data_IF_639293635518
#
_entry.id   IF_639293635518
#
_cell.length_a   1.000
_cell.length_b   1.000
_cell.length_c   1.000
_cell.angle_alpha   90.00
_cell.angle_beta   90.00
_cell.angle_gamma   90.00
#
_symmetry.space_group_name_H-M   'P 1'
#
loop_
_entity.id
_entity.type
_entity.pdbx_description
1 polymer ?
#
# COMPACT_ATOMS: atom_id res chain seq x y z
N UNK A 1 -1.27 -15.92 80.65
CA UNK A 1 -1.80 -15.15 80.18
C UNK A 1 -0.75 -14.02 79.61
N UNK A 2 -0.52 -13.51 78.59
CA UNK A 2 0.42 -12.33 77.99
C UNK A 2 -0.02 -11.80 76.33
N UNK A 3 0.36 -10.70 76.73
CA UNK A 3 -0.10 -9.70 75.25
C UNK A 3 -0.95 -9.27 74.45
N UNK A 4 -1.31 -7.85 74.64
CA UNK A 4 -1.65 -6.79 73.19
C UNK A 4 -1.13 -7.56 71.99
N UNK A 5 -1.72 -7.35 70.70
CA UNK A 5 -1.08 -6.70 69.79
C UNK A 5 -2.42 -6.12 68.94
N UNK A 6 -1.58 -5.06 68.60
CA UNK A 6 -1.86 -3.91 67.62
C UNK A 6 -1.99 -4.37 66.17
N UNK A 7 -2.88 -3.64 65.28
CA UNK A 7 -2.32 -3.20 64.12
C UNK A 7 -4.13 -2.64 63.21
N UNK A 8 -3.31 -1.68 62.79
CA UNK A 8 -4.79 -0.71 61.92
C UNK A 8 -4.39 -0.73 60.64
N UNK A 9 -5.30 -0.39 59.84
CA UNK A 9 -5.68 0.10 58.47
C UNK A 9 -4.94 0.52 57.57
N UNK A 10 -4.93 -0.06 56.53
CA UNK A 10 -4.73 0.17 55.18
C UNK A 10 -5.69 -0.36 54.03
N UNK A 11 -6.50 -0.35 53.41
CA UNK A 11 -7.30 -1.21 51.67
C UNK A 11 -7.41 -0.04 51.26
N UNK A 12 -7.19 0.08 50.28
CA UNK A 12 -7.04 1.07 49.15
C UNK A 12 -8.30 1.31 48.62
N UNK A 13 -9.08 2.35 47.76
CA UNK A 13 -10.22 2.53 46.78
C UNK A 13 -9.52 1.85 45.85
N UNK A 14 -10.41 1.06 45.19
CA UNK A 14 -10.37 1.08 43.58
C UNK A 14 -11.40 1.57 42.87
N UNK A 15 -11.80 2.45 42.18
CA UNK A 15 -12.44 3.07 41.68
C UNK A 15 -13.26 2.05 40.02
N UNK A 16 -14.28 1.82 39.77
CA UNK A 16 -14.43 0.72 39.04
C UNK A 16 -14.67 1.23 37.78
N UNK A 17 -14.06 1.02 37.01
CA UNK A 17 -13.21 1.62 35.39
C UNK A 17 -14.65 1.18 34.54
N UNK A 18 -15.37 2.13 34.62
CA UNK A 18 -16.99 2.11 33.40
C UNK A 18 -16.26 1.33 32.08
N UNK A 19 -16.69 0.08 31.91
CA UNK A 19 -16.40 -0.63 30.34
C UNK A 19 -17.31 0.60 29.84
N UNK A 20 -16.91 1.09 28.36
CA UNK A 20 -18.07 1.53 27.32
C UNK A 20 -18.42 0.47 26.53
N UNK A 21 -19.99 0.22 26.67
CA UNK A 21 -20.79 -0.55 26.16
C UNK A 21 -21.01 -0.35 24.79
N UNK A 22 -20.80 -0.91 23.45
CA UNK A 22 -21.08 -0.80 22.19
C UNK A 22 -22.11 -1.21 21.95
N UNK A 23 -23.78 -0.62 22.17
CA UNK A 23 -24.70 -1.32 21.65
C UNK A 23 -24.84 -1.15 20.26
N UNK A 24 -25.04 -2.40 19.01
CA UNK A 24 -25.51 -2.40 18.14
C UNK A 24 -26.80 -2.34 18.55
N UNK A 25 -27.72 -1.36 16.97
CA UNK A 25 -28.58 -1.57 16.13
C UNK A 25 -28.54 -2.73 15.45
N UNK A 26 -29.49 -2.95 14.37
CA UNK A 26 -29.45 -3.34 13.12
C UNK A 26 -29.98 -2.61 12.08
N UNK A 27 -28.99 -2.73 10.95
CA UNK A 27 -28.61 -1.83 9.29
C UNK A 27 -28.66 -0.34 9.73
N UNK A 28 -27.27 -0.42 9.12
CA UNK A 28 -26.97 1.49 8.68
C UNK A 28 -26.06 1.88 9.82
N UNK A 29 -24.81 1.33 9.90
CA UNK A 29 -23.73 2.13 10.85
C UNK A 29 -22.87 3.04 10.25
N UNK A 30 -23.42 4.38 10.65
CA UNK A 30 -22.76 5.54 10.56
C UNK A 30 -21.54 5.26 11.10
N UNK A 31 -20.45 4.95 10.19
CA UNK A 31 -18.59 5.30 10.35
C UNK A 31 -18.61 6.10 11.65
N UNK A 32 -17.20 5.63 12.23
CA UNK A 32 -17.17 6.34 12.91
C UNK A 32 -16.52 7.63 12.32
N UNK A 33 -16.77 8.90 12.62
CA UNK A 33 -16.00 10.25 11.50
C UNK A 33 -15.11 10.46 11.28
N UNK A 34 -13.96 9.92 12.20
CA UNK A 34 -12.23 9.63 12.03
C UNK A 34 -11.97 9.16 11.19
N UNK A 35 -12.70 8.03 10.64
CA UNK A 35 -12.75 7.10 9.76
C UNK A 35 -12.87 7.92 8.28
N UNK A 36 -14.48 8.62 8.38
CA UNK A 36 -14.66 9.55 7.42
C UNK A 36 -13.31 10.34 6.58
N UNK A 37 -12.80 11.49 7.66
CA UNK A 37 -12.31 12.39 7.99
C UNK A 37 -10.77 11.86 6.96
N UNK A 38 -10.67 10.23 7.83
CA UNK A 38 -9.25 9.79 7.02
C UNK A 38 -9.44 9.54 5.46
N UNK A 39 -10.71 8.52 5.31
CA UNK A 39 -10.98 8.67 3.75
C UNK A 39 -11.11 9.71 3.08
N UNK A 40 -11.58 11.14 3.48
CA UNK A 40 -11.64 12.03 2.69
C UNK A 40 -10.78 13.56 2.44
N UNK A 41 -9.39 13.05 3.33
CA UNK A 41 -8.53 14.00 3.73
C UNK A 41 -7.35 13.37 2.57
N UNK A 42 -7.08 12.82 1.83
CA UNK A 42 -6.35 12.11 0.36
C UNK A 42 -6.71 13.04 -0.58
N UNK A 43 -5.61 13.35 -1.39
CA UNK A 43 -5.63 14.09 -2.72
C UNK A 43 -6.94 13.20 -3.69
N UNK A 44 -6.82 12.02 -3.47
CA UNK A 44 -7.53 11.19 -4.59
C UNK A 44 -9.20 11.03 -3.88
N UNK A 45 -9.95 11.02 -4.49
CA UNK A 45 -11.49 10.91 -3.94
C UNK A 45 -12.19 9.48 -3.48
N UNK A 46 -12.42 9.82 -1.99
CA UNK A 46 -13.31 7.85 -2.48
C UNK A 46 -14.35 8.43 -3.30
N UNK A 47 -14.38 7.40 -3.73
CA UNK A 47 -16.09 6.73 -4.72
C UNK A 47 -17.06 5.49 -4.59
N UNK A 48 -17.89 5.36 -4.87
CA UNK A 48 -18.23 4.12 -5.18
C UNK A 48 -17.40 2.66 -6.35
N UNK A 49 -17.60 1.89 -5.79
CA UNK A 49 -16.40 0.71 -7.06
C UNK A 49 -17.53 1.08 -8.53
N UNK A 50 -18.42 1.00 -8.55
CA UNK A 50 -18.80 1.00 -9.83
C UNK A 50 -18.89 2.54 -10.84
N UNK A 51 -18.89 3.53 -10.00
CA UNK A 51 -18.50 4.77 -10.62
C UNK A 51 -17.20 5.97 -10.04
N UNK A 52 -16.15 5.01 -10.39
CA UNK A 52 -15.10 5.70 -9.97
C UNK A 52 -14.08 6.48 -10.39
N UNK A 53 -14.69 7.48 -10.99
CA UNK A 53 -13.75 8.24 -11.99
C UNK A 53 -12.57 8.92 -11.37
N UNK A 54 -11.35 9.10 -11.54
CA UNK A 54 -10.31 9.55 -11.22
C UNK A 54 -10.06 9.69 -9.50
N UNK A 55 -10.73 8.33 -9.30
CA UNK A 55 -10.72 8.53 -7.93
C UNK A 55 -10.22 7.08 -7.56
N UNK A 56 -10.71 6.57 -5.87
CA UNK A 56 -10.31 5.28 -5.22
C UNK A 56 -11.68 4.52 -5.13
N UNK A 57 -11.73 3.35 -4.57
CA UNK A 57 -12.75 2.60 -4.40
C UNK A 57 -12.45 1.18 -3.71
N UNK A 58 -13.47 0.80 -2.40
CA UNK A 58 -13.11 -0.33 -2.19
C UNK A 58 -13.92 -1.29 -2.94
N UNK A 59 -12.75 -1.92 -3.97
CA UNK A 59 -14.52 -3.40 -4.74
C UNK A 59 -14.92 -4.19 -3.48
N UNK A 60 -15.65 -5.21 -4.26
CA UNK A 60 -16.60 -6.22 -3.48
C UNK A 60 -15.56 -6.90 -3.68
N UNK A 61 -15.07 -7.89 -2.43
CA UNK A 61 -14.29 -9.18 -2.50
C UNK A 61 -14.95 -9.99 -2.92
N UNK A 62 -16.08 -10.23 -3.16
CA UNK A 62 -16.39 -11.26 -4.48
C UNK A 62 -15.74 -11.35 -5.73
N UNK A 63 -15.20 -9.93 -6.07
CA UNK A 63 -14.40 -9.99 -7.26
C UNK A 63 -12.76 -11.00 -7.41
N UNK A 64 -12.36 -11.12 -6.14
CA UNK A 64 -11.16 -11.92 -6.27
C UNK A 64 -11.57 -13.54 -5.60
N UNK A 65 -10.85 -14.39 -6.37
CA UNK A 65 -10.62 -16.01 -6.31
C UNK A 65 -9.34 -15.97 -5.66
N UNK A 66 -9.90 -16.83 -4.00
CA UNK A 66 -8.93 -16.79 -2.86
C UNK A 66 -9.03 -18.53 -2.85
N UNK A 67 -7.48 -18.90 -2.57
CA UNK A 67 -7.50 -20.78 -2.14
C UNK A 67 -9.10 -20.73 -0.99
N UNK A 68 -9.75 -22.00 -1.55
CA UNK A 68 -11.05 -22.35 -0.99
C UNK A 68 -10.56 -23.61 0.14
N UNK A 69 -11.20 -24.31 1.17
CA UNK A 69 -11.10 -25.04 2.09
C UNK A 69 -10.26 -26.14 1.68
N UNK A 70 -10.70 -26.31 0.58
CA UNK A 70 -10.24 -27.81 0.52
C UNK A 70 -9.39 -27.72 -0.89
N UNK A 71 -8.22 -26.87 -1.14
CA UNK A 71 -7.31 -26.16 -2.15
C UNK A 71 -6.26 -26.72 -2.02
N UNK A 72 -5.49 -27.53 -1.32
CA UNK A 72 -4.62 -28.43 -1.19
C UNK A 72 -4.50 -29.64 -1.92
N UNK A 73 -5.85 -30.30 -1.94
CA UNK A 73 -6.25 -31.68 -2.51
C UNK A 73 -6.84 -30.87 -4.10
N UNK A 74 -7.62 -30.47 -4.09
CA UNK A 74 -8.42 -30.06 -5.21
C UNK A 74 -8.35 -29.25 -6.32
N UNK A 75 -7.39 -28.47 -5.98
CA UNK A 75 -7.22 -27.25 -6.42
C UNK A 75 -8.07 -25.62 -6.87
N UNK A 76 -9.45 -25.70 -6.21
CA UNK A 76 -10.31 -25.11 -6.11
C UNK A 76 -10.56 -24.10 -5.19
N UNK A 77 -10.38 -22.71 -6.30
CA UNK A 77 -10.55 -21.77 -5.56
C UNK A 77 -12.10 -21.53 -5.48
N UNK A 78 -12.30 -20.27 -4.29
CA UNK A 78 -13.67 -19.69 -4.35
C UNK A 78 -13.65 -18.26 -4.19
N UNK A 79 -14.90 -17.63 -4.28
CA UNK A 79 -15.17 -15.94 -3.44
C UNK A 79 -14.53 -15.57 -2.20
N UNK A 80 -13.79 -14.57 -2.58
CA UNK A 80 -13.08 -14.07 -1.36
C UNK A 80 -14.27 -14.14 0.20
N UNK A 81 -15.29 -13.38 -0.29
CA UNK A 81 -15.82 -12.56 0.20
C UNK A 81 -15.82 -11.57 1.24
N UNK A 82 -16.18 -11.45 2.73
CA UNK A 82 -15.02 -9.93 3.71
C UNK A 82 -13.51 -9.47 3.40
N UNK A 83 -13.41 -8.51 3.50
CA UNK A 83 -12.17 -8.62 4.48
C UNK A 83 -11.78 -8.65 6.13
N UNK A 84 -10.42 -8.83 5.64
CA UNK A 84 -9.85 -8.56 8.02
C UNK A 84 -9.85 -7.54 8.05
N UNK A 85 -9.63 -6.50 7.14
CA UNK A 85 -9.47 -5.12 7.53
C UNK A 85 -10.26 -4.12 6.57
N UNK A 86 -10.68 -3.20 7.42
CA UNK A 86 -11.19 -2.34 7.16
C UNK A 86 -10.83 -0.98 5.64
N UNK A 87 -10.89 -0.65 4.88
CA UNK A 87 -10.38 0.40 3.96
C UNK A 87 -10.38 2.04 5.16
N UNK A 88 -9.17 2.60 4.71
CA UNK A 88 -9.29 3.87 6.04
C UNK A 88 -8.78 4.86 4.88
N UNK A 89 -7.79 4.66 3.67
CA UNK A 89 -8.00 5.75 2.88
C UNK A 89 -6.32 5.23 1.86
N UNK A 90 -6.33 6.53 1.29
CA UNK A 90 -5.67 6.01 -0.46
C UNK A 90 -4.81 7.37 -0.34
N UNK A 91 -3.31 7.33 -0.29
CA UNK A 91 -2.18 8.45 -0.60
C UNK A 91 -2.05 8.12 -2.39
N UNK A 92 -1.59 9.40 -3.46
CA UNK A 92 -1.06 8.67 -4.58
C UNK A 92 -0.12 9.98 -4.30
N UNK A 93 1.64 10.08 -4.26
CA UNK A 93 2.33 10.80 -3.72
C UNK A 93 3.28 10.71 -4.79
N UNK A 94 3.81 12.20 -4.76
CA UNK A 94 5.66 11.57 -6.00
C UNK A 94 6.44 12.67 -4.65
N UNK A 95 8.12 12.69 -4.89
CA UNK A 95 8.67 13.19 -4.92
C UNK A 95 10.57 13.15 -5.50
N UNK A 96 11.19 14.05 -5.26
CA UNK A 96 12.43 13.47 -6.02
C UNK A 96 13.31 12.75 -5.34
N UNK A 97 12.68 11.73 -4.54
CA UNK A 97 13.55 10.55 -3.36
C UNK A 97 12.35 9.78 -2.92
N UNK A 98 12.61 8.54 -2.99
CA UNK A 98 12.03 7.45 -2.55
C UNK A 98 11.04 7.87 -1.34
N UNK A 99 9.76 7.56 -1.86
CA UNK A 99 8.92 7.75 -0.01
C UNK A 99 8.81 6.26 0.36
N UNK A 100 9.77 6.29 1.75
CA UNK A 100 9.22 5.07 2.54
C UNK A 100 9.17 5.60 3.82
N UNK A 101 8.54 4.89 4.56
CA UNK A 101 8.30 4.39 6.14
C UNK A 101 7.14 5.98 6.28
N UNK A 102 6.28 5.72 5.91
CA UNK A 102 5.32 7.01 5.56
C UNK A 102 4.70 7.21 7.09
N UNK A 103 4.08 6.28 7.46
CA UNK A 103 3.51 5.80 9.26
C UNK A 103 4.47 6.62 10.09
N UNK A 104 5.83 6.27 9.65
CA UNK A 104 7.02 6.94 10.79
C UNK A 104 6.94 8.55 10.95
N UNK A 105 6.63 9.29 10.55
CA UNK A 105 6.26 10.38 10.00
C UNK A 105 5.17 10.80 10.96
N UNK A 106 5.34 11.63 12.10
CA UNK A 106 4.32 12.21 12.53
C UNK A 106 3.52 12.75 11.83
N UNK A 107 3.61 13.73 10.74
CA UNK A 107 2.55 14.77 10.02
C UNK A 107 2.08 13.78 9.37
N UNK A 108 2.26 12.66 8.91
CA UNK A 108 1.21 11.70 8.16
C UNK A 108 -0.34 12.05 8.72
N UNK A 109 -0.99 11.94 7.63
CA UNK A 109 -2.56 12.35 7.64
C UNK A 109 -3.29 11.16 8.82
N UNK A 110 -3.03 9.88 7.94
CA UNK A 110 -3.65 8.50 8.59
C UNK A 110 -2.88 8.77 10.20
N UNK A 111 -1.83 8.93 10.52
CA UNK A 111 -1.46 8.36 12.22
C UNK A 111 -1.67 9.96 12.92
N UNK A 112 -1.67 10.85 11.99
CA UNK A 112 -2.46 12.42 13.01
C UNK A 112 -3.87 12.13 13.30
N UNK A 113 -4.65 11.81 12.38
CA UNK A 113 -6.21 11.41 12.50
C UNK A 113 -6.26 10.22 14.19
N UNK A 114 -5.53 9.30 13.63
CA UNK A 114 -5.35 8.24 15.06
C UNK A 114 -5.51 8.89 16.29
N UNK A 115 -4.05 10.15 16.39
CA UNK A 115 -3.55 10.24 17.53
C UNK A 115 -4.58 11.10 17.95
N UNK A 116 -4.97 12.01 17.39
CA UNK A 116 -5.90 13.40 17.61
C UNK A 116 -7.35 12.87 18.21
N UNK A 117 -7.67 11.55 17.80
CA UNK A 117 -8.80 10.65 18.15
C UNK A 117 -8.64 9.97 19.20
N UNK A 118 -7.54 9.34 19.48
CA UNK A 118 -6.84 8.36 20.42
C UNK A 118 -5.91 8.80 21.26
N UNK A 119 -6.00 10.18 21.80
CA UNK A 119 -4.97 10.85 22.67
C UNK A 119 -4.43 9.55 23.84
N UNK A 120 -5.18 9.17 24.39
CA UNK A 120 -4.86 7.97 25.20
C UNK A 120 -6.08 6.70 25.30
N UNK A 121 -5.51 5.78 25.80
CA UNK A 121 -5.82 4.69 25.60
C UNK A 121 -5.49 3.53 24.37
N UNK A 122 -5.94 3.03 23.72
CA UNK A 122 -5.59 1.72 23.07
C UNK A 122 -6.14 2.49 21.57
N UNK A 123 -5.15 2.73 20.56
CA UNK A 123 -5.04 2.60 19.33
C UNK A 123 -5.57 1.94 18.47
N UNK A 124 -6.48 2.37 16.99
CA UNK A 124 -6.64 0.66 16.68
C UNK A 124 -5.02 0.69 15.52
N UNK A 125 -5.37 -0.58 15.34
CA UNK A 125 -4.03 -1.05 14.24
C UNK A 125 -4.21 -0.95 12.75
N UNK A 126 -3.31 0.14 12.27
CA UNK A 126 -3.18 0.56 10.97
C UNK A 126 -2.19 -0.93 9.81
N UNK A 127 -2.90 -0.90 9.15
CA UNK A 127 -2.26 -1.58 8.20
C UNK A 127 -1.82 -0.59 6.63
N UNK A 128 -0.27 -0.28 6.42
CA UNK A 128 -0.35 0.14 4.81
C UNK A 128 0.18 -0.22 3.55
N UNK A 129 -0.05 -0.32 2.31
CA UNK A 129 0.80 -0.84 1.45
C UNK A 129 1.30 0.26 0.82
N UNK A 130 2.52 0.93 0.77
CA UNK A 130 3.30 1.74 0.21
C UNK A 130 3.43 0.68 -1.47
N UNK A 131 3.26 1.01 -2.40
CA UNK A 131 3.79 0.45 -3.98
C UNK A 131 4.61 1.67 -4.35
N UNK A 132 5.98 1.21 -4.17
CA UNK A 132 6.77 2.52 -5.07
C UNK A 132 7.59 1.89 -5.78
N UNK A 133 7.11 3.27 -7.27
CA UNK A 133 7.51 3.11 -8.29
C UNK A 133 8.60 4.40 -8.68
N UNK A 134 9.96 3.48 -8.60
CA UNK A 134 10.74 4.44 -8.77
C UNK A 134 10.42 5.02 -10.62
N UNK A 135 10.98 6.29 -10.62
CA UNK A 135 11.31 7.20 -11.84
C UNK A 135 11.78 8.41 -11.44
N UNK A 136 11.70 9.25 -12.44
CA UNK A 136 11.78 10.01 -12.50
C UNK A 136 11.61 11.65 -11.35
N UNK A 137 10.16 10.89 -11.08
CA UNK A 137 9.37 12.14 -9.54
C UNK A 137 8.88 10.70 -8.88
N UNK A 138 9.85 10.14 -8.15
CA UNK A 138 9.48 8.60 -7.42
C UNK A 138 8.30 8.68 -7.01
N UNK A 139 7.36 8.11 -7.45
CA UNK A 139 5.77 7.40 -6.89
C UNK A 139 5.55 6.84 -6.07
N UNK A 140 4.32 6.84 -5.24
CA UNK A 140 4.02 6.05 -4.41
C UNK A 140 2.35 5.83 -4.46
N UNK A 141 2.01 4.87 -4.44
CA UNK A 141 0.56 3.87 -4.26
C UNK A 141 0.56 3.77 -2.86
N UNK A 142 -0.78 4.54 -2.15
CA UNK A 142 0.00 3.65 -0.63
C UNK A 142 -1.71 3.40 -0.39
N UNK A 143 -2.26 2.26 0.43
CA UNK A 143 -3.46 1.84 0.64
C UNK A 143 -3.45 1.59 1.95
N UNK A 144 -4.20 2.50 3.16
CA UNK A 144 -4.37 2.26 4.27
C UNK A 144 -5.43 1.52 4.81
N UNK A 145 -5.15 0.67 5.33
CA UNK A 145 -6.59 -0.22 6.12
C UNK A 145 -6.38 -0.33 7.89
N UNK A 146 -7.77 -0.29 8.03
CA UNK A 146 -7.76 -0.83 9.86
C UNK A 146 -8.26 -2.37 10.17
N UNK A 147 -7.78 -2.15 11.32
CA UNK A 147 -8.40 -3.14 11.96
C UNK A 147 -9.29 -3.33 13.16
N UNK A 148 -10.35 -3.22 13.48
CA UNK A 148 -11.21 -2.44 14.00
C UNK A 148 -11.56 -3.69 15.20
N UNK A 149 -10.53 -4.91 15.03
CA UNK A 149 -10.69 -6.10 16.19
C UNK A 149 -9.16 -6.21 16.40
N UNK A 150 -8.65 -6.91 17.46
CA UNK A 150 -6.98 -7.32 17.20
C UNK A 150 -7.33 -8.48 16.75
N UNK A 151 -5.86 -9.00 15.66
CA UNK A 151 -5.71 -10.68 15.30
C UNK A 151 -5.99 -11.78 16.16
N UNK A 152 -6.89 -12.31 15.99
CA UNK A 152 -7.34 -13.49 16.75
C UNK A 152 -5.67 -14.24 17.18
N UNK A 153 -5.74 -14.87 18.24
CA UNK A 153 -4.08 -15.15 18.37
C UNK A 153 -4.01 -16.55 18.07
N UNK A 154 -2.74 -17.21 17.42
CA UNK A 154 -2.28 -18.20 16.66
C UNK A 154 -2.74 -17.94 15.41
N UNK A 155 -3.92 -17.06 14.78
CA UNK A 155 -4.45 -17.02 13.32
C UNK A 155 -2.95 -16.39 12.24
N UNK A 156 -3.26 -17.21 11.44
CA UNK A 156 -2.21 -16.38 9.67
C UNK A 156 -1.85 -15.03 10.12
N UNK A 157 -2.87 -14.16 10.25
CA UNK A 157 -2.73 -12.68 10.01
C UNK A 157 -2.01 -12.55 11.65
N UNK A 158 -1.81 -13.28 12.58
CA UNK A 158 -1.30 -13.10 14.22
C UNK A 158 0.36 -13.70 13.77
N UNK A 159 0.02 -14.14 13.02
CA UNK A 159 1.80 -15.22 12.76
C UNK A 159 2.53 -14.01 11.87
N UNK A 160 1.43 -13.44 10.82
CA UNK A 160 2.52 -12.15 10.06
C UNK A 160 2.83 -11.34 10.75
N UNK A 161 2.45 -11.23 11.46
CA UNK A 161 2.70 -10.14 12.47
C UNK A 161 3.56 -9.78 13.58
N UNK A 162 3.70 -11.41 14.05
CA UNK A 162 4.94 -11.72 14.93
C UNK A 162 5.99 -12.89 14.26
N UNK A 163 5.99 -12.71 12.75
CA UNK A 163 7.03 -13.41 12.03
C UNK A 163 8.20 -12.79 11.86
N UNK A 164 9.13 -13.42 11.43
CA UNK A 164 10.11 -12.71 10.51
C UNK A 164 9.84 -12.50 9.06
N UNK A 165 10.78 -11.58 8.22
CA UNK A 165 10.84 -11.44 7.23
C UNK A 165 10.82 -12.36 5.90
N UNK A 166 11.49 -13.69 6.22
CA UNK A 166 11.22 -14.43 5.53
C UNK A 166 10.06 -15.15 5.37
N UNK A 167 9.19 -15.38 6.59
CA UNK A 167 8.03 -15.96 6.80
C UNK A 167 7.38 -14.98 6.31
N UNK A 168 7.02 -13.54 6.25
CA UNK A 168 6.35 -12.69 5.88
C UNK A 168 6.47 -12.52 4.04
N UNK A 169 7.78 -12.59 3.41
CA UNK A 169 8.27 -12.97 2.24
C UNK A 169 7.19 -13.96 1.77
N UNK A 170 7.46 -14.93 2.01
CA UNK A 170 7.11 -16.17 1.92
C UNK A 170 5.82 -16.40 1.80
N UNK A 171 4.87 -15.32 2.70
CA UNK A 171 3.23 -15.53 2.26
C UNK A 171 2.63 -14.08 1.78
N UNK A 172 3.16 -13.21 2.03
CA UNK A 172 2.19 -11.64 1.15
C UNK A 172 1.95 -12.31 -0.35
N UNK A 173 0.86 -12.19 -0.70
CA UNK A 173 0.18 -12.53 -1.85
C UNK A 173 -0.24 -10.67 -2.28
N UNK A 174 -0.33 -10.29 -3.59
CA UNK A 174 -0.65 -9.36 -4.34
C UNK A 174 -1.88 -10.17 -5.47
N UNK A 175 -3.43 -9.61 -5.45
CA UNK A 175 -4.03 -10.00 -6.37
C UNK A 175 -4.30 -8.56 -7.40
N UNK A 176 -4.30 -8.60 -8.71
CA UNK A 176 -4.21 -7.59 -9.85
C UNK A 176 -5.10 -7.57 -10.50
N UNK A 177 -6.56 -7.04 -10.78
CA UNK A 177 -7.07 -7.25 -11.78
C UNK A 177 -7.12 -5.97 -12.48
N UNK A 178 -7.12 -5.68 -13.73
CA UNK A 178 -7.46 -4.63 -14.87
C UNK A 178 -8.70 -4.63 -15.24
N UNK A 179 -9.38 -4.03 -14.45
CA UNK A 179 -11.08 -3.72 -14.45
C UNK A 179 -11.12 -2.81 -16.17
N UNK A 180 -10.63 -1.82 -15.89
CA UNK A 180 -10.68 -0.90 -17.44
C UNK A 180 -9.21 -1.18 -18.00
N UNK A 181 -8.64 -1.03 -18.66
CA UNK A 181 -7.71 -0.72 -19.66
C UNK A 181 -7.19 -0.95 -21.03
N UNK A 182 -6.44 -0.36 -21.44
CA UNK A 182 -6.03 -1.25 -23.24
C UNK A 182 -5.19 -2.19 -22.99
N UNK A 183 -5.46 -3.18 -23.90
CA UNK A 183 -5.13 -4.60 -24.36
C UNK A 183 -3.92 -4.87 -24.01
N UNK A 184 -3.14 -4.16 -24.46
CA UNK A 184 -1.47 -4.36 -24.04
C UNK A 184 -0.83 -4.39 -22.62
N UNK A 185 -1.80 -3.38 -21.53
CA UNK A 185 -1.31 -3.35 -20.38
C UNK A 185 -2.10 -4.83 -19.96
N UNK A 186 -3.59 -5.18 -20.24
CA UNK A 186 -4.19 -6.46 -19.72
C UNK A 186 -3.06 -7.54 -20.25
N UNK A 187 -2.46 -7.67 -21.59
CA UNK A 187 -1.64 -8.44 -21.89
C UNK A 187 -0.31 -8.64 -20.76
N UNK A 188 0.04 -7.47 -21.02
CA UNK A 188 1.13 -7.64 -20.05
C UNK A 188 1.37 -8.04 -18.58
N UNK A 189 -0.11 -7.37 -17.98
CA UNK A 189 0.25 -8.34 -16.96
C UNK A 189 -0.25 -9.60 -16.28
N UNK A 190 -1.09 -9.85 -17.42
CA UNK A 190 -0.72 -11.57 -18.31
C UNK A 190 -2.08 -12.27 -16.63
N UNK A 191 -1.88 -13.50 -16.36
CA UNK A 191 -2.42 -14.20 -15.95
C UNK A 191 -1.42 -14.05 -14.65
N UNK A 192 -0.73 -13.75 -14.31
CA UNK A 192 0.50 -13.16 -13.27
C UNK A 192 -0.34 -12.22 -12.43
N UNK A 193 -1.41 -11.84 -12.87
CA UNK A 193 -2.50 -11.20 -11.79
C UNK A 193 -2.73 -11.61 -10.47
N UNK A 194 -1.53 -12.59 -10.16
CA UNK A 194 -1.47 -13.06 -8.72
C UNK A 194 -0.02 -13.34 -8.60
N UNK A 195 0.45 -12.77 -7.03
CA UNK A 195 1.94 -13.30 -7.45
C UNK A 195 2.19 -13.24 -5.30
N UNK A 196 3.38 -13.71 -5.33
CA UNK A 196 3.83 -13.72 -3.96
C UNK A 196 5.02 -12.67 -3.73
N UNK A 197 4.71 -11.66 -3.76
CA UNK A 197 4.61 -10.23 -3.68
C UNK A 197 6.41 -10.13 -3.24
N UNK A 198 6.19 -10.70 -1.78
CA UNK A 198 7.47 -10.87 -0.91
C UNK A 198 8.49 -11.50 -1.68
N UNK A 199 8.19 -12.74 -2.65
CA UNK A 199 9.04 -13.03 -3.17
C UNK A 199 10.20 -12.12 -4.79
N UNK A 200 9.07 -11.75 -5.12
CA UNK A 200 9.30 -11.13 -6.18
C UNK A 200 10.12 -9.89 -6.41
N UNK A 201 9.62 -8.85 -5.12
CA UNK A 201 9.84 -7.88 -5.36
C UNK A 201 10.85 -7.80 -3.17
N UNK A 202 11.45 -6.76 -3.36
CA UNK A 202 12.30 -6.51 -2.09
C UNK A 202 10.86 -5.71 -1.72
N UNK A 203 10.36 -6.20 -0.11
CA UNK A 203 9.54 -5.42 0.45
C UNK A 203 10.11 -5.25 1.68
N UNK A 204 10.27 -3.71 2.43
CA UNK A 204 10.58 -3.71 3.88
C UNK A 204 9.61 -3.37 4.77
N UNK A 205 9.33 -4.07 5.57
CA UNK A 205 8.67 -4.06 6.62
C UNK A 205 8.42 -3.04 8.07
N UNK A 206 8.04 -2.11 7.93
CA UNK A 206 7.92 -0.78 9.17
C UNK A 206 7.23 -1.70 9.99
N UNK A 207 7.29 -2.25 11.55
CA UNK A 207 6.28 -2.02 12.53
C UNK A 207 6.80 -1.11 13.52
N UNK A 208 5.47 -0.81 13.79
CA UNK A 208 5.78 0.04 14.88
C UNK A 208 4.31 -0.26 16.51
N UNK A 209 3.96 0.58 17.11
CA UNK A 209 3.51 0.10 18.52
C UNK A 209 1.92 -0.31 18.03
N UNK A 210 1.49 0.71 16.78
CA UNK A 210 -0.07 0.81 16.47
C UNK A 210 0.11 0.37 14.86
N UNK A 211 0.84 -0.03 13.88
CA UNK A 211 1.14 -0.51 12.73
C UNK A 211 2.00 -1.32 11.94
N UNK A 212 1.42 -1.83 10.89
CA UNK A 212 2.43 -2.08 10.21
C UNK A 212 2.43 -1.40 8.79
N UNK A 213 3.46 -1.70 8.47
CA UNK A 213 3.92 -0.50 6.83
C UNK A 213 5.20 -1.74 6.17
N UNK A 214 4.77 -1.64 5.06
CA UNK A 214 5.09 -2.48 3.54
C UNK A 214 5.18 -1.72 2.96
N UNK A 215 6.81 -1.69 2.45
CA UNK A 215 7.09 -0.81 1.24
C UNK A 215 7.30 -2.14 0.12
N UNK A 216 6.98 -1.59 -0.80
CA UNK A 216 7.16 -2.75 -1.71
C UNK A 216 7.78 -1.87 -3.33
N UNK A 217 8.92 -2.47 -3.59
CA UNK A 217 9.94 -1.88 -4.54
C UNK A 217 9.44 -2.11 -5.60
N UNK A 218 8.53 -1.65 -6.45
CA UNK A 218 8.80 -2.13 -7.70
C UNK A 218 10.05 -2.17 -8.80
N UNK A 219 11.19 -1.29 -8.20
CA UNK A 219 12.61 -0.87 -8.81
C UNK A 219 13.13 -2.52 -8.80
N UNK A 220 13.07 -3.29 -7.79
CA UNK A 220 13.52 -4.37 -7.15
C UNK A 220 13.38 -5.61 -8.71
N UNK A 221 12.48 -5.36 -9.47
CA UNK A 221 11.93 -6.13 -10.40
C UNK A 221 12.08 -5.50 -12.04
N UNK A 222 13.08 -6.13 -12.84
CA UNK A 222 13.28 -5.34 -14.09
C UNK A 222 11.68 -5.46 -14.89
N UNK A 223 11.06 -6.83 -14.45
CA UNK A 223 10.32 -7.43 -15.18
C UNK A 223 8.89 -6.92 -14.20
N UNK A 224 8.71 -6.58 -12.85
CA UNK A 224 7.20 -5.73 -12.47
C UNK A 224 7.67 -4.16 -12.62
N UNK A 225 8.74 -3.75 -12.81
CA UNK A 225 9.45 -2.28 -13.19
C UNK A 225 8.68 -2.20 -15.00
N UNK A 226 8.84 -3.17 -15.93
CA UNK A 226 8.20 -3.06 -17.09
C UNK A 226 6.98 -2.98 -16.91
N UNK A 227 6.10 -3.74 -16.51
CA UNK A 227 4.96 -3.79 -16.27
C UNK A 227 4.39 -2.55 -15.56
N UNK A 228 4.93 -2.12 -14.98
CA UNK A 228 4.10 -0.69 -14.13
C UNK A 228 4.68 0.08 -14.81
N UNK A 229 5.21 0.53 -15.35
CA UNK A 229 5.96 1.28 -16.49
C UNK A 229 5.21 1.75 -17.57
N UNK A 230 4.67 0.53 -18.05
CA UNK A 230 3.82 0.53 -18.97
C UNK A 230 1.96 0.54 -18.48
N UNK A 231 2.12 0.82 -17.38
CA UNK A 231 0.27 0.69 -16.91
C UNK A 231 0.70 2.27 -16.37
N UNK A 232 1.44 2.94 -15.86
CA UNK A 232 1.45 4.00 -15.79
C UNK A 232 1.56 5.17 -17.10
N UNK A 233 2.17 4.51 -17.98
CA UNK A 233 1.83 5.69 -19.37
C UNK A 233 0.16 5.47 -19.72
N UNK A 234 -0.35 4.57 -19.10
CA UNK A 234 -2.02 4.44 -19.69
C UNK A 234 -2.84 4.54 -18.69
N UNK A 235 -2.26 4.96 -17.45
CA UNK A 235 -2.82 5.34 -16.03
C UNK A 235 -4.53 6.08 -15.77
N UNK A 236 -4.12 7.43 -17.15
CA UNK A 236 -5.50 7.95 -16.86
C UNK A 236 -6.51 7.37 -17.80
N UNK A 237 -6.30 5.99 -18.25
CA UNK A 237 -7.49 5.22 -18.85
C UNK A 237 -7.59 4.16 -18.02
N UNK A 238 -7.06 3.41 -16.82
CA UNK A 238 -6.60 2.38 -16.38
C UNK A 238 -7.30 2.63 -15.01
N UNK A 239 -8.25 1.10 -14.92
CA UNK A 239 -9.29 0.75 -13.51
C UNK A 239 -8.44 -0.26 -13.08
N UNK A 240 -7.85 -0.39 -11.87
CA UNK A 240 -7.43 -1.80 -11.10
C UNK A 240 -7.92 -1.84 -10.05
N UNK A 241 -8.23 -2.92 -9.71
CA UNK A 241 -8.16 -3.82 -8.54
C UNK A 241 -7.03 -4.18 -7.82
N UNK A 242 -6.54 -4.07 -6.58
CA UNK A 242 -5.81 -4.25 -6.37
C UNK A 242 -6.17 -5.12 -4.58
N UNK A 243 -5.27 -6.05 -4.37
CA UNK A 243 -6.29 -7.09 -3.27
C UNK A 243 -4.73 -8.11 -2.51
N UNK A 244 -4.67 -7.67 -0.89
CA UNK A 244 -3.49 -8.14 -0.61
C UNK A 244 -4.31 -9.55 0.22
N UNK A 245 -3.32 -10.63 0.16
CA UNK A 245 -3.57 -11.92 1.19
C UNK A 245 -2.48 -12.05 1.76
N UNK A 246 -2.31 -12.99 2.79
CA UNK A 246 -1.27 -13.43 3.53
C UNK A 246 -1.57 -15.60 2.86
N UNK A 247 -0.91 -15.83 2.35
CA UNK A 247 -1.04 -17.33 1.46
C UNK A 247 -1.37 -18.56 2.43
N UNK A 248 -2.22 -18.85 2.39
CA UNK A 248 -2.61 -20.17 3.57
C UNK A 248 -1.70 -21.34 2.43
N UNK A 249 -0.78 -22.22 3.39
CA UNK A 249 -0.34 -23.26 2.88
C UNK A 249 -0.51 -24.64 3.52
N UNK A 250 -0.87 -24.26 4.39
CA UNK A 250 -1.49 -25.49 5.55
C UNK A 250 -3.55 -26.18 5.18
N UNK A 251 -4.31 -26.85 5.78
CA UNK A 251 -5.48 -26.40 5.84
C UNK A 251 -6.00 -26.13 6.82
N UNK A 252 -5.25 -26.25 7.84
CA UNK A 252 -5.97 -25.34 8.98
C UNK A 252 -5.58 -23.47 8.86
N UNK A 253 -4.98 -23.46 7.78
CA UNK A 253 -4.56 -21.92 7.27
C UNK A 253 -5.64 -21.49 6.07
N UNK A 254 -6.79 -22.15 5.74
CA UNK A 254 -7.66 -22.55 4.30
C UNK A 254 -9.31 -21.94 4.88
N UNK A 255 -10.27 -21.84 4.46
CA UNK A 255 -9.81 -20.71 2.81
C UNK A 255 -9.08 -19.54 3.39
N UNK A 256 -8.50 -19.23 2.08
CA UNK A 256 -7.70 -17.70 2.50
C UNK A 256 -8.73 -16.60 2.68
N UNK A 257 -8.30 -15.63 3.32
CA UNK A 257 -8.95 -14.43 3.30
C UNK A 257 -8.54 -13.12 2.73
N UNK A 258 -8.78 -12.53 2.28
CA UNK A 258 -8.71 -11.02 1.71
C UNK A 258 -8.17 -9.88 3.27
N UNK A 259 -6.92 -9.76 3.22
CA UNK A 259 -6.46 -8.80 4.34
C UNK A 259 -7.52 -7.43 3.59
N UNK A 260 -7.23 -7.04 2.44
CA UNK A 260 -8.11 -5.73 2.13
C UNK A 260 -7.73 -5.66 0.51
N UNK A 261 -8.57 -4.70 -0.14
CA UNK A 261 -8.41 -4.43 -1.23
C UNK A 261 -8.89 -3.23 -1.74
N UNK A 262 -8.24 -2.52 -2.74
CA UNK A 262 -8.69 -1.11 -3.42
C UNK A 262 -8.36 -0.87 -4.57
N UNK A 263 -9.44 -0.20 -5.37
CA UNK A 263 -9.40 0.28 -6.84
C UNK A 263 -9.07 1.29 -6.75
N UNK A 264 -8.08 1.63 -7.83
CA UNK A 264 -7.87 3.14 -8.22
C UNK A 264 -8.18 3.14 -10.14
N UNK A 265 -8.91 4.19 -10.33
CA UNK A 265 -9.31 5.13 -11.82
C UNK A 265 -8.23 5.61 -12.27
N UNK A 266 -8.14 5.64 -13.70
CA UNK A 266 -8.15 7.34 -14.39
C UNK A 266 -6.94 8.09 -13.49
N UNK A 267 -6.27 7.54 -12.72
CA UNK A 267 -5.33 8.41 -11.62
C UNK A 267 -5.01 9.73 -12.90
N UNK A 268 -4.94 11.04 -12.31
CA UNK A 268 -3.70 11.85 -13.00
C UNK A 268 -2.63 12.19 -12.38
N UNK A 269 -1.48 11.54 -12.94
CA UNK A 269 -0.41 12.02 -12.40
C UNK A 269 -0.20 13.23 -11.56
N UNK A 270 -0.48 14.25 -12.37
CA UNK A 270 -0.47 15.39 -12.04
C UNK A 270 -1.24 15.54 -10.33
N UNK A 271 -2.05 14.84 -10.27
CA UNK A 271 -2.89 14.81 -8.53
C UNK A 271 -2.00 14.42 -7.95
N UNK A 272 -0.87 13.35 -8.39
CA UNK A 272 0.17 13.37 -7.22
C UNK A 272 0.88 14.23 -5.80
N UNK A 273 0.52 14.29 -4.80
CA UNK A 273 0.57 15.05 -3.63
C UNK A 273 2.48 14.90 -3.76
N UNK A 274 2.94 16.42 -4.15
CA UNK A 274 4.32 16.31 -3.63
C UNK A 274 4.13 16.48 -2.36
N UNK A 275 5.76 15.55 -2.34
CA UNK A 275 6.21 15.33 -0.60
C UNK A 275 7.55 16.11 -0.94
N UNK A 276 7.67 17.26 -0.15
CA UNK A 276 9.19 17.36 0.11
C UNK A 276 9.71 16.15 0.87
N UNK A 277 11.26 16.37 0.44
CA UNK A 277 11.99 15.43 1.14
C UNK A 277 12.30 15.93 2.70
N UNK A 278 11.89 15.35 3.68
CA UNK A 278 12.16 16.03 4.94
C UNK A 278 13.43 15.96 5.07
N UNK A 279 13.89 17.70 5.09
CA UNK A 279 14.93 18.22 4.95
C UNK A 279 16.08 17.39 6.15
N UNK A 280 17.07 16.79 6.02
CA UNK A 280 18.14 16.16 7.21
C UNK A 280 18.25 17.05 8.31
N UNK A 281 17.62 17.21 9.09
CA UNK A 281 17.55 17.75 10.60
C UNK A 281 17.59 16.75 11.35
N UNK A 282 19.37 16.40 11.79
CA UNK A 282 19.38 16.29 13.01
C UNK A 282 19.12 17.70 13.63
N UNK A 283 18.31 17.68 15.07
CA UNK A 283 17.69 18.27 15.89
C UNK A 283 17.13 17.80 17.08
N UNK A 284 18.37 18.22 18.39
CA UNK A 284 19.30 18.21 18.01
C UNK A 284 19.30 20.15 18.16
N UNK A 285 18.55 20.79 18.46
CA UNK A 285 18.78 22.19 19.20
C UNK A 285 17.87 23.51 18.10
N UNK A 286 17.00 24.06 18.57
CA UNK A 286 16.94 25.61 18.03
C UNK A 286 16.84 26.03 16.87
N UNK A 287 15.75 27.17 16.53
CA UNK A 287 15.01 27.79 15.96
C UNK A 287 16.42 28.47 15.63
N UNK A 288 16.07 29.25 13.99
CA UNK A 288 15.13 29.88 13.40
C UNK A 288 15.03 30.36 12.21
N UNK A 289 13.56 31.02 11.89
CA UNK A 289 13.00 31.27 10.38
C UNK A 289 14.20 32.10 9.53
N UNK A 290 14.05 32.03 8.36
CA UNK A 290 14.24 33.04 7.32
C UNK A 290 14.17 32.54 5.96
N UNK A 291 12.89 33.03 5.32
CA UNK A 291 12.14 33.78 3.81
C UNK A 291 13.38 32.47 2.79
N UNK A 292 12.67 31.70 1.97
CA UNK A 292 12.66 31.52 0.88
C UNK A 292 12.16 32.33 -0.22
N UNK A 293 12.89 33.46 0.17
CA UNK A 293 12.85 34.44 -1.32
C UNK A 293 14.08 35.03 -1.59
N UNK A 294 15.28 34.20 -2.13
CA UNK A 294 16.81 34.54 -2.77
C UNK A 294 16.90 33.60 -3.87
N UNK A 295 16.14 32.80 -4.58
CA UNK A 295 16.64 32.68 -5.92
C UNK A 295 15.84 32.98 -7.21
N UNK A 296 15.66 34.31 -7.33
CA UNK A 296 15.69 35.03 -8.68
C UNK A 296 16.33 36.19 -8.66
N UNK A 297 17.60 35.86 -9.12
CA UNK A 297 18.92 36.73 -10.06
C UNK A 297 19.96 35.92 -9.88
N UNK A 298 20.63 35.70 -11.31
CA UNK A 298 22.14 35.34 -11.16
C UNK A 298 22.15 34.56 -12.88
N UNK A 299 22.03 34.63 -13.52
CA UNK A 299 22.64 33.72 -14.59
C UNK A 299 22.20 34.42 -16.35
N UNK A 300 21.94 35.46 -16.72
CA UNK A 300 21.48 35.43 -17.73
C UNK A 300 23.47 35.89 -18.62
N UNK A 301 23.68 35.54 -19.63
CA UNK A 301 25.04 36.28 -20.26
C UNK A 301 25.82 35.23 -20.60
N UNK A 302 25.73 34.30 -21.34
CA UNK A 302 26.36 34.45 -22.75
C UNK A 302 26.01 34.15 -23.85
N UNK A 303 25.88 34.83 -24.87
CA UNK A 303 25.27 34.19 -26.67
C UNK A 303 26.43 34.90 -27.51
N UNK A 304 26.49 33.91 -28.07
CA UNK A 304 26.68 33.83 -30.23
C UNK A 304 28.58 33.57 -30.02
N UNK A 305 28.39 32.26 -30.97
CA UNK A 305 28.58 32.45 -32.16
C UNK A 305 28.71 32.38 -32.95
N UNK A 306 28.20 32.25 -34.34
CA UNK A 306 27.37 32.37 -35.42
C UNK A 306 27.59 30.60 -36.51
N UNK A 307 26.90 29.97 -36.66
CA UNK A 307 25.40 29.53 -38.20
C UNK A 307 27.10 29.34 -39.24
N UNK A 308 26.18 28.85 -40.42
CA UNK A 308 25.34 27.48 -40.72
C UNK A 308 25.79 26.84 -41.87
N UNK A 309 24.78 25.80 -42.02
CA UNK A 309 24.89 24.65 -43.42
C UNK A 309 24.19 23.62 -43.28
N UNK A 310 22.90 24.12 -44.32
CA UNK A 310 22.36 23.27 -45.24
C UNK A 310 21.82 21.96 -45.37
N UNK A 311 21.09 21.57 -45.16
CA UNK A 311 20.09 20.57 -46.23
C UNK A 311 19.70 19.02 -46.10
N UNK A 312 18.57 18.70 -45.81
CA UNK A 312 18.05 17.63 -46.59
C UNK A 312 18.53 16.39 -46.83
N UNK A 313 18.41 15.04 -46.45
CA UNK A 313 17.46 13.58 -46.76
C UNK A 313 16.54 13.16 -46.34
N UNK A 314 15.61 13.19 -46.65
CA UNK A 314 14.36 12.28 -46.19
C UNK A 314 14.54 10.61 -46.28
N UNK A 315 14.90 9.92 -45.44
CA UNK A 315 14.37 8.27 -45.70
C UNK A 315 13.73 8.06 -44.62
N UNK A 316 12.37 7.61 -45.30
CA UNK A 316 11.84 6.53 -44.18
C UNK A 316 12.67 5.27 -44.10
N UNK A 317 12.30 5.06 -43.15
CA UNK A 317 12.70 3.24 -42.44
C UNK A 317 11.74 2.42 -42.08
N UNK A 318 11.10 1.65 -42.55
CA UNK A 318 10.43 0.82 -42.20
C UNK A 318 10.29 0.40 -41.08
N UNK A 319 9.68 0.44 -39.83
CA UNK A 319 8.92 -0.41 -39.31
C UNK A 319 8.42 -1.50 -39.10
N UNK A 320 9.95 -2.81 -39.19
CA UNK A 320 9.69 -3.95 -39.22
C UNK A 320 10.71 -4.76 -38.53
N UNK A 321 10.93 -4.81 -36.69
CA UNK A 321 11.20 -5.58 -35.98
C UNK A 321 10.10 -6.76 -35.22
N UNK A 322 10.44 -7.60 -36.05
CA UNK A 322 9.60 -9.05 -35.74
C UNK A 322 10.09 -9.22 -34.11
N UNK A 323 9.24 -9.40 -33.32
CA UNK A 323 9.31 -9.74 -31.62
C UNK A 323 9.72 -11.77 -32.48
N UNK A 324 10.62 -12.11 -32.32
CA UNK A 324 11.24 -13.32 -31.89
C UNK A 324 11.08 -13.62 -30.09
N UNK A 325 10.40 -14.38 -29.51
CA UNK A 325 10.71 -14.89 -28.68
C UNK A 325 12.65 -15.04 -27.96
N UNK A 326 12.93 -14.50 -26.94
CA UNK A 326 13.91 -14.68 -26.34
C UNK A 326 13.85 -16.17 -25.84
N UNK A 327 14.38 -16.76 -26.36
CA UNK A 327 14.68 -18.20 -25.74
C UNK A 327 15.93 -18.14 -24.88
N UNK A 328 16.06 -18.02 -23.56
CA UNK A 328 17.34 -18.34 -22.86
C UNK A 328 17.34 -19.78 -22.52
N UNK A 329 17.94 -20.90 -23.60
CA UNK A 329 18.66 -22.16 -22.69
C UNK A 329 18.99 -22.26 -21.75
N UNK A 330 18.68 -23.08 -20.56
CA UNK A 330 19.12 -23.79 -19.13
C UNK A 330 18.99 -25.24 -19.48
N UNK A 331 20.87 -25.84 -19.22
CA UNK A 331 20.71 -26.92 -19.31
C UNK A 331 20.21 -27.54 -18.00
N UNK A 332 19.59 -28.16 -18.08
CA UNK A 332 18.98 -29.19 -17.16
C UNK A 332 17.37 -29.01 -16.44
N UNK A 333 16.64 -29.58 -16.79
CA UNK A 333 15.28 -30.03 -16.40
C UNK A 333 13.87 -29.27 -16.50
N UNK A 334 12.89 -30.01 -17.67
CA UNK A 334 12.06 -29.64 -17.50
C UNK A 334 11.11 -29.21 -16.33
N UNK A 335 10.59 -27.58 -16.02
CA UNK A 335 9.77 -27.60 -15.16
C UNK A 335 8.35 -26.71 -16.10
N UNK A 336 7.62 -27.55 -16.24
CA UNK A 336 6.28 -26.86 -16.69
C UNK A 336 5.65 -25.49 -15.60
N UNK A 337 6.04 -24.46 -15.49
CA UNK A 337 5.33 -23.42 -15.03
C UNK A 337 3.56 -23.39 -15.44
N UNK A 338 3.20 -24.47 -14.54
CA UNK A 338 1.76 -23.61 -14.43
C UNK A 338 1.24 -23.17 -12.95
#
# INVERSE_FOLDING_TARGET
MVAEHTLAIISDQVPTITQGHYMAGPDGKNEPEWIERVKSGGAVPLLEPDNCPNGWASPPGDKFMVRGPGYLSNKVKVRAGEYLLKPLGFDWLRSSTKIDEVLTYRNNRVRRAIQDEFPTGDKPFVWAFNIQVPSKDNLSAIAYFVATKPAPEGSLMDQFLKGDDNFRNSRLKLIANVVQGPWIVRKAVGEQAICIIGRALSCKYCIGENFLEVDVDIGSSMMASAIVHLALGYITTLTVDLAFVIEGQTESELPEQLLGAFRFSQLNPASAQLIEPASYGSTGGLQTSLSIRLWKSIGHGFSSLLNPGQCRHKKMINQKFLMAPLRVAYRGGLIKLF
#
